data_IF_667713242190
#
_entry.id   IF_667713242190
#
_cell.length_a   1.000
_cell.length_b   1.000
_cell.length_c   1.000
_cell.angle_alpha   90.00
_cell.angle_beta   90.00
_cell.angle_gamma   90.00
#
_symmetry.space_group_name_H-M   'P 1'
#
loop_
_entity.id
_entity.type
_entity.pdbx_description
1 polymer ?
#
# COMPACT_ATOMS: atom_id res chain seq x y z
N UNK A 1 1.29 18.22 11.24
CA UNK A 1 -0.18 19.09 11.06
C UNK A 1 -0.42 18.16 9.74
N UNK A 2 -0.47 16.41 10.10
CA UNK A 2 -0.46 15.57 8.98
C UNK A 2 -1.88 16.08 8.51
N UNK A 3 -3.05 16.31 9.03
CA UNK A 3 -4.73 16.26 8.28
C UNK A 3 -4.88 17.37 7.66
N UNK A 4 -3.44 18.65 7.90
CA UNK A 4 -3.58 19.95 7.31
C UNK A 4 -3.29 19.45 5.95
N UNK A 5 -2.11 19.09 5.64
CA UNK A 5 -1.30 18.93 4.65
C UNK A 5 -1.80 17.59 3.28
N UNK A 6 -3.22 16.80 3.76
CA UNK A 6 -3.48 15.77 3.11
C UNK A 6 -5.13 16.15 2.63
N UNK A 7 -5.10 16.33 1.84
CA UNK A 7 -6.66 16.36 1.29
C UNK A 7 -7.57 15.70 1.85
N UNK A 8 -8.50 15.22 1.97
CA UNK A 8 -10.08 14.50 2.22
C UNK A 8 -10.05 13.61 1.10
N UNK A 9 -9.50 13.80 0.08
CA UNK A 9 -9.91 13.33 -1.53
C UNK A 9 -8.90 12.56 -1.87
N UNK A 10 -7.57 12.74 -1.20
CA UNK A 10 -6.27 12.46 -1.52
C UNK A 10 -6.57 10.81 -1.63
N UNK A 11 -5.72 10.03 -2.95
CA UNK A 11 -5.82 8.93 -3.19
C UNK A 11 -5.41 8.40 -2.48
N UNK A 12 -5.28 7.34 -1.55
CA UNK A 12 -4.47 6.43 -1.31
C UNK A 12 -4.69 5.10 -1.64
N UNK A 13 -3.49 4.71 -2.26
CA UNK A 13 -2.90 3.34 -2.57
C UNK A 13 -2.34 2.65 -1.58
N UNK A 14 -2.91 1.25 -1.60
CA UNK A 14 -2.37 0.62 -0.48
C UNK A 14 -2.19 -0.82 -1.42
N UNK A 15 -0.61 -1.20 -1.83
CA UNK A 15 -0.45 -1.99 -2.43
C UNK A 15 0.79 -2.74 -1.83
N UNK A 16 1.22 -4.30 -2.24
CA UNK A 16 1.92 -5.24 -2.01
C UNK A 16 2.76 -5.70 -3.01
N UNK A 17 3.95 -5.09 -2.39
CA UNK A 17 5.20 -6.11 -3.60
C UNK A 17 5.87 -7.35 -2.82
N UNK A 18 6.58 -8.08 -3.70
CA UNK A 18 7.43 -8.93 -3.09
C UNK A 18 8.89 -7.69 -2.60
N UNK A 19 9.57 -8.75 -1.28
CA UNK A 19 10.28 -8.35 -0.71
C UNK A 19 11.66 -7.83 -1.78
N UNK A 20 12.13 -6.89 -1.11
CA UNK A 20 13.47 -6.10 -2.32
C UNK A 20 13.46 -5.83 -3.67
N UNK A 21 11.74 -5.35 -3.72
CA UNK A 21 11.02 -5.21 -5.13
C UNK A 21 10.90 -3.75 -5.07
N UNK A 22 11.17 -2.62 -5.08
CA UNK A 22 10.85 -1.11 -4.77
C UNK A 22 10.29 -0.47 -5.69
N UNK A 23 10.14 -1.00 -7.15
CA UNK A 23 9.71 -0.41 -8.54
C UNK A 23 9.13 -1.31 -9.28
N UNK A 24 7.95 -0.73 -10.42
CA UNK A 24 7.38 -1.95 -11.06
C UNK A 24 5.64 -2.24 -10.16
N UNK A 25 4.98 -2.90 -11.10
CA UNK A 25 3.49 -3.69 -10.95
C UNK A 25 3.19 -4.09 -9.69
N UNK A 26 2.75 -3.94 -8.92
CA UNK A 26 2.20 -4.49 -7.61
C UNK A 26 2.10 -5.82 -7.75
N UNK A 27 1.88 -6.82 -6.84
CA UNK A 27 0.72 -8.17 -6.88
C UNK A 27 -0.42 -8.08 -6.63
N UNK A 28 -0.91 -7.18 -5.34
CA UNK A 28 -1.83 -6.75 -5.77
C UNK A 28 -2.23 -4.92 -5.41
N UNK A 29 -3.02 -4.40 -5.71
CA UNK A 29 -3.61 -2.74 -5.32
C UNK A 29 -4.56 -2.29 -4.71
N UNK A 30 -5.06 -1.89 -4.41
CA UNK A 30 -6.30 -1.02 -3.63
C UNK A 30 -6.04 0.25 -4.09
N UNK A 31 -7.02 1.06 -4.58
CA UNK A 31 -7.49 2.38 -4.07
C UNK A 31 -8.62 2.62 -3.74
N UNK A 32 -8.18 3.69 -2.81
CA UNK A 32 -9.56 4.25 -1.58
C UNK A 32 -8.90 6.19 -1.58
N UNK A 33 -9.38 6.80 -0.50
CA UNK A 33 -9.18 8.38 -0.04
C UNK A 33 -8.97 8.36 1.25
N UNK A 34 -8.24 9.53 1.54
CA UNK A 34 -7.76 10.20 2.63
C UNK A 34 -8.63 9.84 3.61
N UNK A 35 -10.35 10.13 3.29
CA UNK A 35 -10.90 10.50 4.54
C UNK A 35 -11.92 8.63 4.72
N UNK A 36 -11.03 7.97 4.66
CA UNK A 36 -10.94 6.86 4.77
C UNK A 36 -10.47 6.00 5.98
N UNK A 37 -9.36 6.76 6.13
CA UNK A 37 -8.67 6.47 7.28
C UNK A 37 -9.21 6.53 8.54
N UNK A 38 -9.40 5.81 9.86
CA UNK A 38 -7.97 4.73 9.52
C UNK A 38 -9.11 3.36 8.80
N UNK A 39 -8.68 2.88 8.02
CA UNK A 39 -9.31 1.20 6.97
C UNK A 39 -8.71 0.21 6.85
N UNK A 40 -9.76 -0.89 7.56
CA UNK A 40 -9.30 -2.09 7.47
C UNK A 40 -9.59 -2.77 5.90
N UNK A 41 -8.90 -3.69 5.64
CA UNK A 41 -8.66 -4.54 4.49
C UNK A 41 -7.99 -5.53 4.21
N UNK A 42 -8.16 -6.50 3.54
CA UNK A 42 -8.09 -7.73 2.99
C UNK A 42 -7.48 -7.69 2.08
N UNK A 43 -6.26 -7.69 1.58
CA UNK A 43 -5.76 -7.51 0.30
C UNK A 43 -5.28 -9.37 0.17
N UNK A 44 -6.14 -9.18 -1.23
CA UNK A 44 -6.31 -10.71 -1.95
C UNK A 44 -5.86 -10.20 -3.25
N UNK A 45 -6.07 -11.65 -4.06
CA UNK A 45 -6.14 -11.79 -5.63
C UNK A 45 -6.75 -10.87 -6.38
N UNK A 46 -8.00 -10.63 -6.10
CA UNK A 46 -8.88 -9.58 -6.54
C UNK A 46 -8.75 -8.34 -6.87
N UNK A 47 -7.10 -7.86 -6.21
CA UNK A 47 -6.67 -6.54 -6.44
C UNK A 47 -5.12 -6.61 -6.88
N UNK A 48 -5.18 -8.05 -7.97
CA UNK A 48 -4.12 -7.93 -8.33
C UNK A 48 -4.28 -7.40 -10.11
N UNK A 49 -3.69 -6.93 -10.83
CA UNK A 49 -3.35 -6.48 -11.93
C UNK A 49 -3.50 -7.28 -13.30
N UNK A 50 -2.97 -8.39 -13.33
CA UNK A 50 -2.58 -9.44 -13.82
C UNK A 50 -2.71 -10.70 -13.16
N UNK A 51 -3.63 -12.10 -14.25
CA UNK A 51 -3.56 -13.10 -13.30
C UNK A 51 -2.17 -13.67 -13.26
N UNK A 52 -1.18 -13.25 -13.68
CA UNK A 52 0.33 -14.16 -13.71
C UNK A 52 1.05 -13.27 -12.65
N UNK A 53 0.29 -12.09 -11.82
CA UNK A 53 1.29 -11.71 -10.96
C UNK A 53 0.03 -11.30 -9.46
N UNK A 54 0.21 -12.49 -8.78
CA UNK A 54 -0.62 -12.10 -7.97
C UNK A 54 -0.56 -12.38 -6.45
N UNK A 55 -0.86 -11.84 -5.33
CA UNK A 55 -0.74 -11.87 -4.25
C UNK A 55 -0.45 -13.34 -3.28
N UNK A 56 -1.39 -14.09 -3.83
CA UNK A 56 -1.17 -15.50 -3.72
C UNK A 56 0.15 -16.30 -4.18
N UNK A 57 0.82 -15.77 -4.65
CA UNK A 57 1.88 -16.48 -5.65
C UNK A 57 2.92 -16.33 -5.07
N UNK A 58 2.96 -15.62 -3.96
CA UNK A 58 4.50 -15.67 -3.12
C UNK A 58 4.30 -15.85 -1.71
N UNK A 59 5.61 -16.18 -0.96
CA UNK A 59 5.32 -16.56 0.46
C UNK A 59 4.97 -15.15 1.21
N UNK A 60 5.95 -14.15 0.32
CA UNK A 60 6.01 -12.92 1.54
C UNK A 60 6.07 -11.53 0.93
N UNK A 61 5.17 -10.77 0.85
CA UNK A 61 5.21 -9.21 0.74
C UNK A 61 5.44 -8.43 1.46
N UNK A 62 5.99 -6.94 1.47
CA UNK A 62 6.50 -6.00 1.92
C UNK A 62 5.02 -4.85 1.60
N UNK A 63 4.24 -4.50 2.05
CA UNK A 63 2.90 -3.81 2.47
C UNK A 63 3.10 -2.42 2.59
N UNK A 64 2.82 -1.47 1.66
CA UNK A 64 2.83 -0.21 1.54
C UNK A 64 1.47 0.81 1.32
N UNK A 65 1.22 1.86 2.43
CA UNK A 65 0.42 2.43 2.00
C UNK A 65 0.94 3.99 1.67
N UNK A 66 0.31 4.53 0.52
CA UNK A 66 0.85 5.60 0.01
C UNK A 66 0.02 6.70 -0.20
N UNK A 67 -0.42 7.65 0.03
CA UNK A 67 -1.22 8.86 -0.24
C UNK A 67 -0.92 9.87 -1.16
N UNK A 68 -1.25 9.47 -2.56
CA UNK A 68 -0.25 9.99 -3.69
C UNK A 68 -1.40 11.62 -3.87
N UNK A 69 -0.12 12.29 -4.31
CA UNK A 69 -1.21 14.22 -4.44
C UNK A 69 -1.04 13.64 -6.06
N UNK A 70 -0.36 13.11 -6.68
CA UNK A 70 -0.32 13.10 -8.28
C UNK A 70 -1.67 12.08 -8.70
N UNK A 71 -2.28 11.55 -7.97
CA UNK A 71 -3.28 10.08 -8.57
C UNK A 71 -2.49 9.08 -9.01
N UNK A 72 -1.22 8.72 -9.12
CA UNK A 72 -0.31 7.33 -9.29
C UNK A 72 0.20 6.95 -8.64
N UNK A 73 0.63 5.31 -8.46
CA UNK A 73 0.72 4.57 -7.42
C UNK A 73 2.17 4.55 -7.16
N UNK A 74 3.13 4.96 -8.42
CA UNK A 74 4.63 5.50 -8.46
C UNK A 74 4.81 6.72 -7.12
N UNK A 75 6.05 6.43 -6.82
CA UNK A 75 6.53 6.96 -6.00
C UNK A 75 6.35 8.65 -6.12
N UNK A 76 6.65 9.82 -5.69
CA UNK A 76 6.63 10.98 -6.21
C UNK A 76 6.79 11.96 -4.39
N UNK A 77 7.49 13.15 -5.21
CA UNK A 77 8.05 14.07 -4.12
C UNK A 77 5.96 14.89 -3.86
N UNK A 78 6.50 15.29 -2.34
CA UNK A 78 5.10 15.35 -1.71
C UNK A 78 3.79 14.41 -1.39
N UNK A 79 4.31 13.44 -1.94
CA UNK A 79 3.56 12.15 -1.41
C UNK A 79 3.90 11.78 0.02
N UNK A 80 2.58 11.04 0.73
CA UNK A 80 3.04 10.68 2.22
C UNK A 80 2.98 9.23 2.12
N UNK A 81 3.66 8.53 2.56
CA UNK A 81 3.89 6.66 2.33
C UNK A 81 3.97 6.11 3.83
N UNK A 82 4.27 4.94 4.21
CA UNK A 82 4.06 4.41 5.22
C UNK A 82 4.54 2.68 4.55
N UNK A 83 5.55 1.85 5.10
CA UNK A 83 5.67 0.51 5.13
C UNK A 83 5.54 -0.38 6.30
N UNK A 84 5.41 -1.47 5.98
CA UNK A 84 5.74 -2.99 7.04
C UNK A 84 7.27 -2.42 7.21
N UNK A 85 7.53 -2.70 8.49
CA UNK A 85 9.13 -2.63 8.30
C UNK A 85 10.12 -3.95 7.87
N UNK A 86 9.19 -5.41 8.21
CA UNK A 86 9.81 -6.71 7.74
C UNK A 86 8.67 -6.97 6.84
N UNK A 87 9.29 -7.83 6.09
CA UNK A 87 8.53 -8.49 5.12
C UNK A 87 7.04 -9.75 5.69
N UNK A 88 6.07 -9.78 5.27
CA UNK A 88 4.93 -10.32 5.98
C UNK A 88 4.45 -11.48 5.24
N UNK A 89 4.43 -12.98 5.61
CA UNK A 89 4.17 -13.79 5.30
C UNK A 89 2.47 -13.60 4.60
N UNK A 90 2.44 -14.16 3.49
CA UNK A 90 1.40 -14.07 2.70
C UNK A 90 0.24 -15.65 3.30
N UNK A 91 -0.72 -15.59 3.87
CA UNK A 91 -1.63 -16.58 4.65
C UNK A 91 -3.07 -16.15 4.66
N UNK A 92 -3.65 -17.38 4.66
CA UNK A 92 -5.22 -16.99 4.14
C UNK A 92 -5.85 -16.90 5.73
N UNK A 93 -5.00 -17.71 6.80
CA UNK A 93 -5.29 -17.65 7.67
C UNK A 93 -5.04 -16.57 8.75
N UNK A 94 -5.15 -15.64 8.41
CA UNK A 94 -4.32 -14.28 9.20
C UNK A 94 -5.19 -13.58 9.90
N UNK A 95 -4.96 -13.96 11.59
CA UNK A 95 -6.09 -13.77 12.62
C UNK A 95 -5.79 -12.24 12.98
N UNK A 96 -4.58 -11.85 12.96
CA UNK A 96 -4.50 -10.67 12.92
C UNK A 96 -4.03 -9.14 12.15
N UNK A 97 -4.76 -8.38 12.00
CA UNK A 97 -4.32 -7.39 10.77
C UNK A 97 -2.95 -6.89 10.97
N UNK A 98 -2.26 -6.69 9.74
CA UNK A 98 -0.79 -5.85 10.05
C UNK A 98 -1.40 -4.19 9.77
N UNK A 99 -0.37 -3.65 10.84
CA UNK A 99 -0.74 -2.37 11.11
C UNK A 99 0.53 -1.46 9.91
N UNK A 100 -0.24 -0.62 9.24
CA UNK A 100 0.48 0.46 8.41
C UNK A 100 0.68 1.58 8.77
N UNK A 101 1.70 2.50 8.98
CA UNK A 101 1.47 3.58 9.35
C UNK A 101 2.08 4.88 8.55
N UNK A 102 1.45 5.86 8.38
CA UNK A 102 1.61 6.65 7.04
C UNK A 102 2.26 7.84 7.99
N UNK A 103 3.54 7.61 7.78
CA UNK A 103 4.39 9.31 8.70
C UNK A 103 5.89 9.42 7.51
N UNK A 104 6.00 9.14 6.74
CA UNK A 104 7.15 9.50 5.60
C UNK A 104 6.52 10.14 4.31
N UNK A 105 7.21 11.85 4.83
CA UNK A 105 7.17 12.22 3.44
C UNK A 105 8.29 12.30 2.47
N UNK A 106 7.85 12.14 1.20
CA UNK A 106 8.65 12.33 0.59
C UNK A 106 9.13 13.40 -0.34
N UNK A 107 10.52 13.99 -0.33
CA UNK A 107 11.04 14.80 -0.84
C UNK A 107 11.92 14.92 -2.18
N UNK A 108 11.97 13.64 -2.92
CA UNK A 108 12.79 13.90 -3.88
C UNK A 108 12.21 12.15 -4.99
#
# INVERSE_FOLDING_TARGET
DFQNQVPADTTLFLFARQPNVQQGPPLAVARLTADQLPVEIRLDDRYAMSPQATISSVDEVVVTARLSRSGNVAAQAGDWQGSTDVPVAVNESQEAPVAVVIDQQLID
#
